data_IF_411707749504
#
_entry.id   IF_411707749504
#
_cell.length_a   1.000
_cell.length_b   1.000
_cell.length_c   1.000
_cell.angle_alpha   90.00
_cell.angle_beta   90.00
_cell.angle_gamma   90.00
#
_symmetry.space_group_name_H-M   'P 1'
#
loop_
_entity.id
_entity.type
_entity.pdbx_description
1 polymer ?
#
# COMPACT_ATOMS: atom_id res chain seq x y z
N UNK A 1 -39.55 6.14 -16.27
CA UNK A 1 -38.57 6.11 -16.93
C UNK A 1 -38.34 4.49 -16.64
N UNK A 2 -38.49 3.50 -18.32
CA UNK A 2 -37.99 2.26 -18.27
C UNK A 2 -36.13 2.17 -18.64
N UNK A 3 -35.82 1.82 -16.96
CA UNK A 3 -34.45 1.61 -16.78
C UNK A 3 -33.66 0.72 -17.81
N UNK A 4 -32.39 1.11 -18.52
CA UNK A 4 -31.68 0.66 -19.51
C UNK A 4 -30.99 -0.39 -19.22
N UNK A 5 -30.53 -1.85 -19.31
CA UNK A 5 -29.24 -2.23 -19.00
C UNK A 5 -28.31 -1.79 -19.30
N UNK A 6 -27.11 -2.21 -18.19
CA UNK A 6 -25.89 -1.30 -18.75
C UNK A 6 -25.08 -1.71 -20.37
N UNK A 7 -25.57 -2.68 -21.14
CA UNK A 7 -25.00 -3.22 -22.13
C UNK A 7 -26.46 -2.44 -23.10
N UNK A 8 -27.75 -2.28 -22.79
CA UNK A 8 -28.43 -1.55 -23.52
C UNK A 8 -28.25 -0.01 -23.31
N UNK A 9 -27.84 0.22 -22.46
CA UNK A 9 -27.45 1.71 -22.21
C UNK A 9 -26.34 2.18 -23.14
N UNK A 10 -25.31 1.27 -23.13
CA UNK A 10 -24.08 1.51 -24.02
C UNK A 10 -24.32 1.62 -25.43
N UNK A 11 -25.18 0.41 -25.84
CA UNK A 11 -25.73 0.33 -27.49
C UNK A 11 -26.77 1.59 -28.02
N UNK A 12 -27.38 2.45 -26.57
CA UNK A 12 -28.45 3.20 -26.87
C UNK A 12 -27.63 4.33 -27.40
N UNK A 13 -26.41 4.55 -26.46
CA UNK A 13 -25.64 6.02 -27.16
C UNK A 13 -24.57 5.30 -28.56
N UNK A 14 -24.17 4.45 -28.76
CA UNK A 14 -23.53 4.25 -30.23
C UNK A 14 -24.84 4.37 -30.86
N UNK A 15 -25.81 4.23 -30.81
CA UNK A 15 -27.29 4.32 -31.69
C UNK A 15 -27.24 6.46 -32.01
N UNK A 16 -27.17 6.86 -30.36
CA UNK A 16 -27.26 8.44 -30.85
C UNK A 16 -25.33 9.30 -31.18
N UNK A 17 -24.93 8.68 -31.50
CA UNK A 17 -23.67 8.80 -31.35
C UNK A 17 -23.52 8.66 -32.97
N UNK A 18 -24.30 8.18 -33.67
CA UNK A 18 -23.62 8.39 -35.16
C UNK A 18 -25.29 8.79 -35.77
N UNK A 19 -24.54 8.97 -36.86
CA UNK A 19 -25.71 9.30 -37.71
C UNK A 19 -26.61 8.37 -38.44
N UNK A 20 -26.03 7.10 -39.05
CA UNK A 20 -26.48 6.11 -39.93
C UNK A 20 -26.58 4.61 -39.21
N UNK A 21 -26.85 4.89 -37.35
CA UNK A 21 -26.29 3.36 -37.24
C UNK A 21 -27.24 2.15 -37.39
N UNK A 22 -26.49 1.20 -37.75
CA UNK A 22 -27.45 -0.12 -38.49
C UNK A 22 -26.94 -1.04 -37.26
N UNK A 23 -28.07 -1.78 -36.96
CA UNK A 23 -27.65 -3.08 -35.82
C UNK A 23 -27.09 -4.52 -36.54
N UNK A 24 -26.50 -4.76 -35.41
CA UNK A 24 -25.56 -6.21 -35.89
C UNK A 24 -26.47 -7.04 -37.00
N UNK A 25 -25.61 -7.84 -37.70
CA UNK A 25 -26.43 -9.08 -38.23
C UNK A 25 -26.93 -9.89 -38.22
N UNK A 26 -26.38 -10.49 -36.41
CA UNK A 26 -26.93 -11.48 -35.59
C UNK A 26 -27.78 -10.40 -34.49
N UNK A 27 -28.82 -10.77 -34.76
CA UNK A 27 -29.82 -10.24 -33.84
C UNK A 27 -29.32 -10.28 -32.56
N UNK A 28 -28.67 -8.97 -32.27
CA UNK A 28 -28.22 -8.63 -30.70
C UNK A 28 -29.48 -8.47 -30.01
N UNK A 29 -29.61 -9.39 -28.71
CA UNK A 29 -31.26 -9.11 -27.81
C UNK A 29 -31.04 -7.77 -27.00
N UNK A 30 -30.12 -6.81 -27.59
CA UNK A 30 -30.31 -5.14 -26.77
C UNK A 30 -30.78 -4.72 -27.46
N UNK A 31 -30.71 -4.41 -28.91
CA UNK A 31 -31.75 -3.54 -29.64
C UNK A 31 -32.86 -3.68 -29.53
N UNK A 32 -33.42 -5.14 -30.07
CA UNK A 32 -34.59 -5.54 -29.11
C UNK A 32 -35.21 -5.02 -28.06
N UNK A 33 -34.10 -5.42 -27.19
CA UNK A 33 -34.77 -4.79 -25.51
C UNK A 33 -34.87 -3.28 -25.54
N UNK A 34 -34.06 -2.38 -26.35
CA UNK A 34 -34.41 -1.08 -26.38
C UNK A 34 -35.47 -0.61 -27.00
N UNK A 35 -36.01 -1.33 -28.41
CA UNK A 35 -37.42 -0.87 -29.06
C UNK A 35 -38.47 -1.60 -28.39
N UNK A 36 -38.10 -2.82 -27.36
CA UNK A 36 -39.36 -3.05 -26.54
C UNK A 36 -39.46 -1.69 -25.02
N UNK A 37 -38.18 -1.58 -25.16
CA UNK A 37 -38.78 0.10 -23.85
C UNK A 37 -39.25 1.16 -24.69
N UNK A 38 -39.76 0.98 -26.37
CA UNK A 38 -40.11 2.22 -27.04
C UNK A 38 -39.51 3.22 -27.44
N UNK A 39 -37.71 3.41 -27.27
CA UNK A 39 -37.03 4.05 -27.76
C UNK A 39 -36.61 4.10 -28.84
N UNK A 40 -36.37 3.16 -29.63
CA UNK A 40 -35.36 2.87 -30.91
C UNK A 40 -37.18 2.70 -31.57
N UNK A 41 -36.65 2.19 -33.37
CA UNK A 41 -37.82 1.54 -33.83
C UNK A 41 -36.51 0.87 -34.86
N UNK A 42 -36.95 -0.79 -35.19
CA UNK A 42 -35.66 -1.40 -36.18
C UNK A 42 -36.63 -1.35 -36.99
N UNK A 43 -36.17 -0.99 -38.30
CA UNK A 43 -36.38 -1.85 -40.03
C UNK A 43 -35.71 -3.12 -40.21
N UNK A 44 -37.00 -3.28 -41.05
CA UNK A 44 -36.00 -4.73 -42.31
C UNK A 44 -34.52 -4.23 -42.98
N UNK A 45 -33.84 -3.66 -43.15
CA UNK A 45 -32.76 -3.16 -43.84
C UNK A 45 -31.58 -3.12 -42.38
N UNK A 46 -32.07 -3.07 -41.38
CA UNK A 46 -31.66 -3.18 -40.21
C UNK A 46 -30.69 -1.56 -39.40
N UNK A 47 -31.67 -0.43 -40.14
CA UNK A 47 -31.25 1.29 -39.79
C UNK A 47 -32.29 1.33 -38.32
N UNK A 48 -31.54 1.85 -37.63
CA UNK A 48 -32.35 2.37 -36.42
C UNK A 48 -32.92 3.83 -36.52
N UNK A 49 -34.01 3.74 -35.94
CA UNK A 49 -34.47 5.22 -36.31
C UNK A 49 -34.96 5.71 -34.22
N UNK A 50 -34.81 6.77 -33.99
CA UNK A 50 -34.83 7.28 -32.60
C UNK A 50 -36.65 6.96 -32.52
N UNK A 51 -37.29 6.23 -31.58
CA UNK A 51 -38.64 7.50 -31.13
C UNK A 51 -38.86 8.44 -30.80
N UNK A 52 -39.59 9.37 -30.70
CA UNK A 52 -40.10 10.74 -29.65
C UNK A 52 -39.74 10.17 -28.49
N UNK A 53 -40.04 9.31 -28.00
CA UNK A 53 -39.41 9.23 -26.61
C UNK A 53 -37.88 8.79 -26.25
N UNK A 54 -37.29 8.44 -27.90
CA UNK A 54 -35.77 7.94 -27.59
C UNK A 54 -34.90 9.22 -27.34
N UNK A 55 -35.69 10.35 -28.62
CA UNK A 55 -35.07 11.81 -29.11
C UNK A 55 -35.19 12.83 -27.83
N UNK A 56 -36.10 12.54 -27.19
CA UNK A 56 -36.32 13.11 -25.77
C UNK A 56 -35.24 12.28 -24.69
N UNK A 57 -34.75 11.31 -24.56
CA UNK A 57 -34.17 11.12 -23.81
C UNK A 57 -32.22 11.16 -24.20
N UNK A 58 -32.29 11.10 -25.73
CA UNK A 58 -30.88 11.35 -26.25
C UNK A 58 -30.95 12.82 -25.91
N UNK A 59 -31.60 13.74 -26.07
CA UNK A 59 -31.19 15.29 -25.90
C UNK A 59 -31.49 15.66 -24.13
N UNK A 60 -31.95 14.71 -23.23
CA UNK A 60 -31.41 14.22 -21.97
C UNK A 60 -30.14 14.34 -21.89
N UNK A 61 -29.74 13.31 -22.35
CA UNK A 61 -28.21 12.66 -22.46
C UNK A 61 -26.84 13.29 -22.74
N UNK A 62 -27.50 14.17 -23.78
CA UNK A 62 -26.51 15.19 -24.58
C UNK A 62 -26.15 16.17 -23.75
N UNK A 63 -27.74 16.63 -23.01
CA UNK A 63 -27.62 17.99 -21.98
C UNK A 63 -26.87 17.70 -20.68
N UNK A 64 -27.62 16.61 -20.02
CA UNK A 64 -26.43 15.94 -18.65
C UNK A 64 -24.94 16.37 -19.01
N UNK A 65 -24.47 15.53 -20.32
CA UNK A 65 -22.82 15.60 -20.88
C UNK A 65 -22.66 16.73 -21.39
N UNK A 66 -23.37 17.91 -22.18
CA UNK A 66 -22.56 19.16 -22.55
C UNK A 66 -22.17 19.89 -21.04
N UNK A 67 -23.59 19.97 -19.83
CA UNK A 67 -23.55 20.70 -18.72
C UNK A 67 -22.58 19.75 -17.87
N UNK A 68 -21.74 18.55 -18.53
CA UNK A 68 -20.98 18.04 -17.33
C UNK A 68 -22.02 17.35 -15.63
N UNK A 69 -23.29 17.64 -15.84
CA UNK A 69 -23.86 17.22 -14.72
C UNK A 69 -24.20 15.90 -14.22
N UNK A 70 -22.99 15.49 -13.47
CA UNK A 70 -22.71 13.93 -12.98
C UNK A 70 -24.06 13.47 -11.70
N UNK A 71 -24.26 14.68 -11.07
CA UNK A 71 -25.16 14.12 -10.12
C UNK A 71 -26.26 13.40 -10.84
N UNK A 72 -26.88 13.79 -11.83
CA UNK A 72 -28.01 13.07 -12.50
C UNK A 72 -27.84 12.21 -13.36
N UNK A 73 -26.70 11.50 -13.68
CA UNK A 73 -26.04 10.79 -14.58
C UNK A 73 -26.17 9.42 -13.66
N UNK A 74 -26.52 8.05 -14.13
CA UNK A 74 -26.16 7.03 -13.78
C UNK A 74 -25.08 6.66 -13.63
N UNK A 75 -24.57 5.58 -12.85
CA UNK A 75 -23.21 5.27 -12.84
C UNK A 75 -22.70 4.82 -13.93
N UNK A 76 -23.39 3.62 -14.86
CA UNK A 76 -22.93 3.25 -16.26
C UNK A 76 -23.06 4.68 -17.04
N UNK A 77 -23.67 5.58 -16.82
CA UNK A 77 -23.61 6.64 -18.00
C UNK A 77 -22.60 7.97 -17.74
N UNK A 78 -22.25 7.75 -16.14
CA UNK A 78 -20.94 8.94 -15.45
C UNK A 78 -19.33 8.05 -16.40
N UNK A 79 -19.85 6.48 -15.81
CA UNK A 79 -18.25 5.49 -16.16
C UNK A 79 -18.26 5.92 -17.83
N UNK A 80 -19.24 5.78 -18.96
CA UNK A 80 -18.82 5.87 -20.25
C UNK A 80 -18.59 7.46 -20.43
N UNK A 81 -19.01 8.21 -20.24
CA UNK A 81 -19.06 9.71 -20.26
C UNK A 81 -17.50 10.09 -19.75
N UNK A 82 -16.90 9.32 -18.66
CA UNK A 82 -15.30 9.67 -18.29
C UNK A 82 -14.48 9.44 -19.30
N UNK A 83 -14.64 7.60 -19.60
CA UNK A 83 -14.12 7.42 -20.44
C UNK A 83 -13.72 8.02 -21.81
N UNK A 84 -14.56 8.68 -22.10
CA UNK A 84 -14.66 9.44 -23.36
C UNK A 84 -14.62 10.62 -23.45
N UNK A 85 -14.16 11.26 -22.57
CA UNK A 85 -13.65 13.03 -22.12
C UNK A 85 -12.18 13.06 -21.76
N UNK A 86 -11.79 13.96 -22.31
CA UNK A 86 -10.08 14.13 -21.57
C UNK A 86 -10.27 14.70 -20.22
N UNK A 87 -9.35 14.26 -19.52
CA UNK A 87 -9.44 14.61 -17.86
C UNK A 87 -9.20 16.31 -17.69
N UNK A 88 -8.46 17.02 -18.61
CA UNK A 88 -8.56 18.41 -19.06
C UNK A 88 -9.94 19.20 -19.20
N UNK A 89 -10.51 18.66 -19.60
CA UNK A 89 -11.89 19.14 -20.60
C UNK A 89 -13.12 19.27 -19.32
N UNK A 90 -12.73 18.18 -17.73
CA UNK A 90 -13.80 17.94 -16.98
C UNK A 90 -13.94 19.72 -16.44
N UNK A 91 -14.85 20.16 -16.02
CA UNK A 91 -15.48 21.57 -15.20
C UNK A 91 -15.01 20.83 -13.98
N UNK A 92 -14.54 22.28 -13.28
CA UNK A 92 -13.80 21.87 -11.63
C UNK A 92 -15.52 21.77 -10.99
N UNK A 93 -16.41 21.72 -11.18
CA UNK A 93 -17.55 21.81 -10.44
C UNK A 93 -18.12 19.76 -10.74
N UNK A 94 -17.68 19.33 -11.71
CA UNK A 94 -17.82 17.90 -11.99
C UNK A 94 -16.41 17.23 -11.49
N UNK A 95 -15.64 17.74 -11.35
CA UNK A 95 -14.42 17.06 -10.52
C UNK A 95 -14.79 17.11 -9.18
N UNK A 96 -15.52 18.53 -8.45
CA UNK A 96 -15.78 18.42 -7.03
C UNK A 96 -16.90 17.29 -7.02
N UNK A 97 -18.12 17.31 -7.84
CA UNK A 97 -18.94 16.07 -7.62
C UNK A 97 -18.91 14.67 -8.06
N UNK A 98 -17.64 14.48 -8.94
CA UNK A 98 -16.59 13.32 -8.64
C UNK A 98 -16.18 12.80 -7.24
N UNK A 99 -15.53 13.08 -6.89
CA UNK A 99 -14.84 13.43 -5.51
C UNK A 99 -15.85 12.50 -4.03
N UNK A 100 -16.90 12.72 -4.46
CA UNK A 100 -18.10 12.58 -3.61
C UNK A 100 -19.00 11.19 -3.58
N UNK A 101 -18.72 10.83 -5.34
CA UNK A 101 -19.31 9.64 -5.33
C UNK A 101 -19.57 8.75 -4.71
N UNK A 102 -20.71 8.01 -4.72
CA UNK A 102 -20.77 6.39 -4.27
C UNK A 102 -20.15 5.82 -4.32
N UNK A 103 -19.59 5.30 -5.63
CA UNK A 103 -19.35 4.37 -6.35
C UNK A 103 -17.53 4.40 -6.15
N UNK A 104 -16.67 4.10 -5.33
CA UNK A 104 -15.58 4.18 -5.08
C UNK A 104 -14.19 4.43 -6.08
N UNK A 105 -14.09 3.84 -7.16
CA UNK A 105 -13.45 4.38 -8.11
C UNK A 105 -13.95 4.97 -8.64
N UNK A 106 -14.80 5.78 -8.70
CA UNK A 106 -15.50 7.15 -10.01
C UNK A 106 -14.65 8.15 -8.74
N UNK A 107 -14.83 8.06 -7.11
CA UNK A 107 -14.75 8.49 -6.40
C UNK A 107 -13.13 9.00 -6.24
N UNK A 108 -12.32 8.22 -6.35
CA UNK A 108 -10.95 7.39 -6.21
C UNK A 108 -10.54 9.18 -7.42
N UNK A 109 -10.98 8.41 -8.58
CA UNK A 109 -10.51 9.68 -9.71
C UNK A 109 -10.56 10.92 -9.42
N UNK A 110 -12.17 11.18 -9.08
CA UNK A 110 -12.42 12.56 -8.31
C UNK A 110 -11.46 13.16 -7.19
N UNK A 111 -11.45 12.14 -6.55
CA UNK A 111 -9.79 12.97 -5.36
C UNK A 111 -8.50 13.07 -6.56
N UNK A 112 -8.30 12.01 -7.08
CA UNK A 112 -7.22 12.40 -8.07
C UNK A 112 -7.07 13.47 -8.65
N UNK A 113 -8.12 13.66 -8.90
CA UNK A 113 -8.13 14.92 -9.71
C UNK A 113 -8.18 16.25 -9.50
N UNK A 114 -8.74 16.01 -8.01
CA UNK A 114 -8.84 17.36 -6.97
C UNK A 114 -7.58 17.78 -6.52
N UNK A 115 -6.82 17.17 -6.08
CA UNK A 115 -5.15 16.83 -5.98
C UNK A 115 -4.47 17.73 -6.99
N UNK A 116 -4.21 17.20 -8.33
CA UNK A 116 -3.91 17.20 -9.10
C UNK A 116 -4.36 18.93 -10.06
N UNK A 117 -4.89 19.40 -9.80
CA UNK A 117 -5.95 20.50 -9.79
C UNK A 117 -5.44 21.86 -8.98
N UNK A 118 -4.95 21.37 -7.77
CA UNK A 118 -4.60 22.13 -6.23
C UNK A 118 -6.25 22.64 -5.93
N UNK A 119 -7.45 22.04 -5.91
CA UNK A 119 -9.13 22.36 -5.70
C UNK A 119 -9.14 21.72 -4.45
N UNK A 120 -8.15 20.95 -4.24
CA UNK A 120 -8.05 19.87 -2.49
C UNK A 120 -7.94 21.07 -1.25
N UNK A 121 -8.92 21.58 -0.76
CA UNK A 121 -9.01 22.09 0.71
C UNK A 121 -8.98 21.84 2.11
N UNK A 122 -8.11 21.74 3.07
CA UNK A 122 -7.85 21.24 3.98
C UNK A 122 -8.51 20.50 4.85
N UNK A 123 -10.23 21.22 4.74
CA UNK A 123 -10.83 20.60 5.13
C UNK A 123 -11.69 19.13 4.48
N UNK A 124 -10.96 19.11 3.11
CA UNK A 124 -11.59 18.11 2.25
C UNK A 124 -10.43 16.97 2.33
N UNK A 125 -9.31 17.38 2.79
CA UNK A 125 -8.23 16.28 3.12
C UNK A 125 -8.65 15.87 4.35
N UNK A 126 -8.73 16.70 5.34
CA UNK A 126 -9.01 15.90 6.56
C UNK A 126 -10.55 14.94 6.34
N UNK A 127 -11.17 15.01 5.64
CA UNK A 127 -12.62 14.11 5.72
C UNK A 127 -12.11 13.17 4.83
N UNK A 128 -11.38 13.01 3.69
CA UNK A 128 -11.21 12.16 2.61
C UNK A 128 -9.76 11.20 3.84
N UNK A 129 -8.87 12.10 4.78
CA UNK A 129 -8.44 10.76 5.42
C UNK A 129 -9.23 9.80 6.11
N UNK A 130 -10.25 10.13 6.48
CA UNK A 130 -11.14 9.14 6.73
C UNK A 130 -12.06 8.17 5.87
N UNK A 131 -11.89 8.17 4.77
CA UNK A 131 -12.44 6.97 3.64
C UNK A 131 -12.43 5.87 3.82
N UNK A 132 -13.72 5.34 2.96
CA UNK A 132 -13.44 3.97 3.32
C UNK A 132 -12.30 3.02 2.42
N UNK A 133 -11.95 3.97 1.32
CA UNK A 133 -11.01 3.65 0.29
C UNK A 133 -9.50 3.71 1.09
N UNK A 134 -8.89 3.03 1.34
CA UNK A 134 -7.48 2.83 1.81
C UNK A 134 -6.62 3.88 0.89
N UNK A 135 -6.61 3.64 -0.21
CA UNK A 135 -6.20 4.53 -1.62
C UNK A 135 -6.56 5.81 -1.10
N UNK A 136 -7.92 6.46 -1.28
CA UNK A 136 -8.08 7.52 -0.95
C UNK A 136 -7.69 7.78 0.89
N UNK A 137 -7.29 7.42 1.18
CA UNK A 137 -7.06 7.80 2.59
C UNK A 137 -5.39 8.33 2.74
N UNK A 138 -5.00 7.20 1.78
CA UNK A 138 -3.50 7.20 1.55
C UNK A 138 -2.89 8.25 0.35
N UNK A 139 -3.50 8.75 -0.44
CA UNK A 139 -3.21 9.85 -0.76
C UNK A 139 -3.64 11.54 0.07
N UNK A 140 -4.36 11.54 1.13
CA UNK A 140 -4.04 12.59 2.11
C UNK A 140 -2.98 12.42 3.00
N UNK A 141 -1.92 11.68 2.80
CA UNK A 141 -1.03 11.62 3.46
C UNK A 141 -0.07 12.81 3.03
N UNK A 142 0.53 13.53 4.52
CA UNK A 142 0.92 15.18 3.71
C UNK A 142 0.30 16.30 3.23
N UNK A 143 -1.04 15.70 3.24
CA UNK A 143 -2.10 17.09 2.72
C UNK A 143 -2.97 17.34 4.20
N UNK A 144 -3.53 16.02 5.04
CA UNK A 144 -4.03 16.04 6.07
C UNK A 144 -2.97 15.99 7.46
N UNK A 145 -3.42 16.65 8.61
CA UNK A 145 -2.75 16.17 9.85
C UNK A 145 -2.36 14.46 10.01
N UNK A 146 -1.11 14.21 10.32
CA UNK A 146 -0.38 12.84 10.36
C UNK A 146 -1.55 12.39 11.84
N UNK A 147 -1.76 12.94 12.22
CA UNK A 147 -2.50 12.80 13.46
C UNK A 147 -4.33 11.72 13.23
N UNK A 148 -4.69 12.25 11.97
CA UNK A 148 -6.22 11.76 11.54
C UNK A 148 -5.88 10.42 11.10
N UNK A 149 -4.98 10.02 10.84
CA UNK A 149 -4.25 8.19 10.40
C UNK A 149 -4.04 7.27 11.48
N UNK A 150 -4.14 8.05 12.82
CA UNK A 150 -3.29 7.67 13.77
C UNK A 150 -4.19 5.79 14.23
N UNK A 151 -4.95 5.69 13.75
CA UNK A 151 -6.13 4.34 13.89
C UNK A 151 -5.90 3.79 12.55
N UNK A 152 -5.40 4.15 11.85
CA UNK A 152 -5.84 3.65 10.18
C UNK A 152 -4.25 2.72 10.38
N UNK A 153 -5.15 0.98 9.49
CA UNK A 153 -4.45 -0.32 9.82
C UNK A 153 -4.18 -1.08 8.13
N UNK A 154 -4.45 -0.08 7.49
CA UNK A 154 -4.03 -0.04 5.86
C UNK A 154 -2.73 0.16 5.84
N UNK A 155 -2.13 -1.00 5.29
CA UNK A 155 -0.53 -1.18 4.72
C UNK A 155 -0.36 0.02 3.57
N UNK A 156 -1.41 0.13 2.70
CA UNK A 156 -1.18 1.27 2.15
C UNK A 156 -0.57 3.00 2.55
N UNK A 157 -1.65 3.16 3.43
CA UNK A 157 -1.66 3.99 4.18
C UNK A 157 -0.52 4.06 5.09
N UNK A 158 -0.26 3.21 5.60
CA UNK A 158 1.14 2.80 6.34
C UNK A 158 2.90 3.57 5.54
N UNK A 159 2.32 2.78 4.13
CA UNK A 159 3.62 3.11 3.22
C UNK A 159 3.54 4.48 2.88
N UNK A 160 2.50 5.10 2.22
CA UNK A 160 2.88 6.43 2.16
C UNK A 160 2.63 7.48 3.25
N UNK A 161 2.88 6.65 4.65
CA UNK A 161 3.28 7.70 5.82
C UNK A 161 5.20 7.49 5.78
N UNK A 162 5.48 6.49 5.89
CA UNK A 162 6.76 6.34 5.92
C UNK A 162 7.63 7.09 4.31
N UNK A 163 6.88 7.00 3.43
CA UNK A 163 7.27 7.79 2.32
C UNK A 163 7.28 9.15 2.48
N UNK A 164 6.33 9.82 3.11
CA UNK A 164 5.94 10.95 3.44
C UNK A 164 7.31 11.27 4.19
N UNK A 165 7.08 10.66 5.53
CA UNK A 165 8.02 11.05 6.06
C UNK A 165 9.78 11.48 6.11
N UNK A 166 10.46 9.89 5.26
CA UNK A 166 11.09 10.24 4.80
C UNK A 166 11.66 11.54 3.48
N UNK A 167 10.82 11.84 2.83
CA UNK A 167 10.82 12.54 1.51
C UNK A 167 10.81 14.06 2.49
N UNK A 168 10.40 14.25 3.63
CA UNK A 168 9.95 15.97 3.82
C UNK A 168 10.31 16.13 5.35
N UNK A 169 11.64 15.55 6.14
CA UNK A 169 11.80 15.63 7.25
C UNK A 169 11.04 16.41 8.47
N UNK A 170 9.89 15.24 8.62
CA UNK A 170 8.45 15.94 9.12
C UNK A 170 8.97 15.15 10.76
N UNK A 171 8.49 16.29 11.75
CA UNK A 171 8.70 16.37 13.10
C UNK A 171 7.33 14.94 13.53
N UNK A 172 8.31 14.04 13.46
CA UNK A 172 7.33 12.61 13.85
C UNK A 172 7.15 12.35 14.95
N UNK A 173 7.88 13.23 15.85
CA UNK A 173 7.59 12.52 17.64
C UNK A 173 6.26 12.81 17.92
N UNK A 174 5.63 13.64 17.94
CA UNK A 174 3.89 13.34 18.51
C UNK A 174 3.28 12.38 17.98
N UNK A 175 3.00 11.89 16.92
CA UNK A 175 2.53 10.76 16.02
C UNK A 175 2.93 10.13 16.64
N UNK A 176 4.79 9.14 17.02
CA UNK A 176 5.24 8.10 17.22
C UNK A 176 4.57 8.09 18.51
N UNK A 177 5.30 8.95 19.71
CA UNK A 177 5.05 8.60 21.04
C UNK A 177 3.35 8.31 21.19
N UNK A 178 2.39 8.47 20.34
CA UNK A 178 0.97 8.12 20.41
C UNK A 178 1.14 7.01 20.34
N UNK A 179 1.22 6.73 18.81
CA UNK A 179 1.27 5.00 18.27
C UNK A 179 2.52 4.14 19.21
N UNK A 180 3.23 4.92 19.96
CA UNK A 180 4.17 3.71 20.26
C UNK A 180 3.46 3.25 22.02
N UNK A 181 2.85 4.16 22.39
CA UNK A 181 2.13 3.98 24.07
C UNK A 181 0.61 3.29 23.58
N UNK A 182 0.49 2.96 22.36
CA UNK A 182 -1.18 2.42 21.85
C UNK A 182 -1.70 1.40 23.11
N UNK A 183 -2.76 0.91 23.33
CA UNK A 183 -3.53 -0.07 24.07
C UNK A 183 -3.18 -1.04 22.44
N UNK A 184 -3.17 -1.13 21.02
CA UNK A 184 -3.15 -1.82 20.02
C UNK A 184 -1.76 -2.09 19.72
N UNK A 185 -1.97 -3.45 18.96
CA UNK A 185 -0.51 -4.34 18.82
C UNK A 185 0.02 -3.44 17.74
N UNK A 186 -0.98 -3.52 16.85
CA UNK A 186 -0.33 -3.33 15.29
C UNK A 186 -0.24 -1.89 15.43
N UNK A 187 -0.43 -0.59 15.65
CA UNK A 187 0.01 0.89 15.96
C UNK A 187 1.45 0.69 16.86
N UNK A 188 1.54 -0.16 17.62
CA UNK A 188 3.23 -0.42 18.23
C UNK A 188 4.19 -0.76 17.21
N UNK A 189 3.59 -1.95 16.68
CA UNK A 189 4.19 -2.33 15.66
C UNK A 189 5.13 -1.26 14.77
N UNK A 190 3.26 -0.35 14.19
CA UNK A 190 4.10 0.64 13.27
C UNK A 190 4.83 1.82 14.15
N UNK A 191 4.70 1.45 14.79
CA UNK A 191 6.12 2.73 15.85
C UNK A 191 7.16 2.28 16.08
N UNK A 192 7.56 0.90 15.79
CA UNK A 192 8.46 0.33 15.36
C UNK A 192 9.04 1.07 14.04
N UNK A 193 8.47 0.74 12.84
CA UNK A 193 8.92 1.43 11.40
C UNK A 193 9.46 2.68 11.79
N UNK A 194 8.66 3.44 12.61
CA UNK A 194 9.03 4.79 12.36
C UNK A 194 9.68 6.11 13.82
N UNK A 195 10.10 5.00 14.67
CA UNK A 195 11.18 5.28 15.62
C UNK A 195 12.75 5.64 15.65
N UNK A 196 13.21 6.56 16.75
CA UNK A 196 14.37 6.04 16.38
C UNK A 196 14.65 5.76 17.45
N UNK A 197 16.06 5.64 17.98
CA UNK A 197 16.80 5.02 19.06
C UNK A 197 16.15 5.32 20.39
N UNK A 198 15.93 6.23 20.61
CA UNK A 198 15.27 7.06 22.21
C UNK A 198 14.04 6.09 22.19
N UNK A 199 13.37 5.43 21.17
CA UNK A 199 12.17 4.48 22.08
C UNK A 199 12.30 3.13 22.44
N UNK A 200 13.69 2.45 21.93
CA UNK A 200 14.54 1.33 21.88
C UNK A 200 13.59 0.78 23.68
N UNK A 201 14.30 1.53 24.54
CA UNK A 201 14.16 1.22 25.98
C UNK A 201 12.03 1.06 26.62
N UNK A 202 11.40 1.67 25.46
CA UNK A 202 10.11 1.70 25.50
C UNK A 202 9.99 0.02 24.78
N UNK A 203 10.10 0.19 24.16
CA UNK A 203 9.67 -0.70 22.75
C UNK A 203 10.42 -2.20 23.34
N UNK A 204 11.18 -2.52 23.61
CA UNK A 204 12.20 -4.16 24.17
C UNK A 204 11.10 -4.15 25.49
N UNK A 205 10.62 -2.94 26.16
CA UNK A 205 10.05 -3.34 27.55
C UNK A 205 8.64 -3.64 27.15
N UNK A 206 7.86 -3.57 25.78
CA UNK A 206 6.97 -4.31 25.42
C UNK A 206 6.16 -5.31 25.95
N UNK A 207 4.94 -5.48 26.09
CA UNK A 207 4.16 -6.82 26.77
C UNK A 207 3.70 -7.67 25.64
N UNK A 208 4.01 -7.43 24.47
CA UNK A 208 3.71 -8.19 23.32
C UNK A 208 5.44 -8.60 22.56
N UNK A 209 5.46 -9.74 22.50
CA UNK A 209 6.67 -10.20 22.01
C UNK A 209 7.16 -10.05 20.43
N UNK A 210 6.04 -9.76 19.53
CA UNK A 210 5.84 -9.41 18.46
C UNK A 210 6.79 -8.09 18.52
N UNK A 211 6.57 -6.84 19.16
CA UNK A 211 7.00 -5.61 19.63
C UNK A 211 8.27 -5.94 19.84
N UNK A 212 8.49 -6.52 21.21
CA UNK A 212 10.13 -6.85 21.27
C UNK A 212 11.45 -7.41 20.17
N UNK A 213 10.72 -8.34 19.35
CA UNK A 213 11.07 -8.96 18.50
C UNK A 213 11.23 -7.56 17.31
N UNK A 214 10.55 -7.30 16.34
CA UNK A 214 10.63 -5.85 15.75
C UNK A 214 11.27 -5.15 15.97
N UNK A 215 11.49 -4.75 17.36
CA UNK A 215 12.05 -3.61 17.82
C UNK A 215 13.81 -4.42 18.15
N UNK A 216 14.40 -5.48 18.14
CA UNK A 216 15.18 -6.62 18.39
C UNK A 216 16.46 -6.49 16.45
N UNK A 217 14.83 -6.58 15.50
CA UNK A 217 15.22 -7.00 14.30
C UNK A 217 15.48 -5.33 13.82
N UNK A 218 14.81 -4.53 13.91
CA UNK A 218 15.15 -3.32 13.50
C UNK A 218 16.63 -2.20 14.14
N UNK A 219 16.91 -2.76 14.98
CA UNK A 219 17.91 -1.93 16.26
C UNK A 219 19.26 -2.70 16.49
N UNK A 220 18.97 -3.98 15.75
CA UNK A 220 19.91 -5.51 15.65
C UNK A 220 21.35 -4.68 16.33
N UNK A 221 22.16 -3.44 15.49
CA UNK A 221 23.06 -3.08 15.46
C UNK A 221 23.35 -1.91 16.34
N UNK A 222 22.55 -1.35 17.04
CA UNK A 222 22.53 -0.39 18.19
C UNK A 222 22.09 -0.47 19.22
N UNK A 223 22.31 -2.05 19.48
CA UNK A 223 21.33 -2.39 20.93
C UNK A 223 22.81 -2.41 21.51
N UNK A 224 23.32 -1.67 23.24
CA UNK A 224 24.12 -1.57 23.99
C UNK A 224 24.24 -3.27 24.58
N UNK A 225 25.56 -3.57 25.23
CA UNK A 225 25.65 -4.93 25.52
C UNK A 225 24.85 -5.16 26.88
N UNK A 226 24.37 -4.33 27.44
CA UNK A 226 23.52 -3.85 28.77
C UNK A 226 22.12 -4.61 28.48
N UNK A 227 21.75 -3.77 27.57
CA UNK A 227 20.15 -4.23 26.97
C UNK A 227 20.39 -5.56 26.48
N UNK A 228 21.59 -5.48 25.85
CA UNK A 228 21.82 -7.50 25.14
C UNK A 228 21.66 -7.78 26.13
N UNK A 229 22.27 -8.25 27.16
CA UNK A 229 22.18 -8.80 28.33
C UNK A 229 21.19 -9.13 29.21
N UNK A 230 19.67 -7.98 28.87
CA UNK A 230 18.37 -8.21 29.92
C UNK A 230 17.53 -9.07 28.88
N UNK A 231 17.74 -8.64 27.22
CA UNK A 231 17.26 -9.80 26.52
C UNK A 231 17.87 -10.90 26.39
N UNK A 232 18.81 -11.24 26.80
CA UNK A 232 19.50 -12.92 26.79
C UNK A 232 18.45 -13.46 28.19
N UNK A 233 18.31 -12.64 28.63
CA UNK A 233 17.77 -12.91 29.81
C UNK A 233 15.83 -12.93 29.75
N UNK A 234 15.40 -12.54 29.22
CA UNK A 234 14.04 -12.12 28.36
C UNK A 234 13.37 -13.94 28.83
N UNK A 235 12.28 -13.95 29.56
CA UNK A 235 11.31 -14.86 30.33
C UNK A 235 10.83 -15.51 28.63
N UNK A 236 10.92 -14.94 27.57
CA UNK A 236 10.33 -15.59 26.45
C UNK A 236 11.16 -16.29 25.37
N UNK A 237 11.38 -17.34 25.22
CA UNK A 237 12.08 -17.76 24.51
C UNK A 237 12.27 -17.62 22.84
N UNK A 238 11.19 -17.00 22.45
CA UNK A 238 11.37 -16.40 20.71
C UNK A 238 12.33 -14.84 21.36
N UNK A 239 11.99 -14.08 22.01
CA UNK A 239 12.27 -13.06 22.08
C UNK A 239 14.44 -13.48 21.99
N UNK A 240 15.10 -14.23 23.24
CA UNK A 240 16.40 -14.65 22.91
C UNK A 240 16.69 -15.14 22.03
N UNK A 241 15.68 -16.30 20.78
CA UNK A 241 16.19 -16.71 19.67
C UNK A 241 16.01 -15.49 18.45
N UNK A 242 15.30 -14.30 19.09
CA UNK A 242 15.58 -12.96 18.08
C UNK A 242 17.15 -12.14 18.47
N UNK A 243 17.41 -12.68 19.86
CA UNK A 243 19.05 -12.05 19.38
C UNK A 243 20.16 -12.81 19.04
N UNK A 244 19.91 -13.99 19.17
CA UNK A 244 20.54 -15.01 18.77
C UNK A 244 20.40 -14.72 17.30
N UNK A 245 19.42 -14.51 16.52
CA UNK A 245 19.80 -14.50 15.36
C UNK A 245 20.03 -13.41 14.35
N UNK A 246 19.99 -11.95 14.87
CA UNK A 246 19.67 -10.54 14.15
C UNK A 246 20.67 -9.96 15.07
N UNK A 247 21.26 -10.08 16.53
CA UNK A 247 21.94 -9.00 17.55
C UNK A 247 23.47 -9.27 16.46
N UNK A 248 24.30 -8.51 16.20
CA UNK A 248 26.14 -8.96 15.42
C UNK A 248 27.32 -8.48 16.47
N UNK A 249 26.44 -7.68 17.70
CA UNK A 249 27.43 -7.05 18.13
C UNK A 249 27.44 -7.70 19.62
N UNK A 250 27.66 -9.37 19.68
CA UNK A 250 27.62 -9.86 20.98
C UNK A 250 28.84 -10.42 21.74
N UNK A 251 29.13 -9.90 22.79
CA UNK A 251 30.54 -10.78 23.15
C UNK A 251 30.50 -11.97 23.68
N UNK A 252 31.84 -11.90 23.52
CA UNK A 252 32.33 -14.12 23.36
C UNK A 252 31.34 -14.57 25.18
N UNK A 253 31.24 -13.67 26.04
CA UNK A 253 30.01 -14.02 27.31
C UNK A 253 28.53 -14.19 26.94
N UNK A 254 28.26 -13.50 26.03
CA UNK A 254 26.85 -13.36 25.68
C UNK A 254 26.89 -14.57 24.60
N UNK A 255 27.69 -14.86 23.78
CA UNK A 255 27.45 -15.62 22.84
C UNK A 255 27.57 -17.23 23.54
N UNK A 256 28.30 -17.25 24.55
CA UNK A 256 28.03 -18.49 25.30
C UNK A 256 27.09 -18.75 25.84
N UNK A 257 26.43 -17.69 26.35
CA UNK A 257 25.22 -17.68 27.43
C UNK A 257 23.69 -18.52 26.49
N UNK A 258 24.06 -17.84 25.52
CA UNK A 258 23.34 -17.92 24.22
C UNK A 258 23.20 -19.38 23.73
N UNK A 259 24.75 -19.98 23.44
CA UNK A 259 24.88 -21.51 22.85
C UNK A 259 24.22 -22.20 24.02
N UNK A 260 24.35 -21.90 25.46
CA UNK A 260 23.37 -23.21 26.69
C UNK A 260 21.95 -22.74 26.64
N UNK A 261 21.03 -21.58 25.79
CA UNK A 261 19.86 -21.28 25.63
C UNK A 261 19.57 -22.63 24.97
N UNK A 262 18.34 -23.52 25.75
CA UNK A 262 17.75 -24.54 24.60
C UNK A 262 17.06 -24.02 23.25
N UNK A 263 16.73 -22.85 23.20
CA UNK A 263 15.68 -22.49 21.75
C UNK A 263 17.34 -21.55 21.08
N UNK A 264 17.57 -20.17 21.86
CA UNK A 264 18.78 -19.23 21.15
C UNK A 264 20.08 -20.21 21.04
N UNK A 265 20.07 -21.56 21.48
CA UNK A 265 20.96 -22.54 21.22
C UNK A 265 21.73 -22.81 19.80
N UNK A 266 19.98 -23.15 19.28
CA UNK A 266 19.98 -23.46 17.90
C UNK A 266 20.53 -22.53 16.56
N UNK A 267 19.72 -21.12 16.74
CA UNK A 267 20.29 -20.03 16.14
C UNK A 267 21.63 -19.86 16.53
N UNK A 268 22.10 -19.91 17.45
CA UNK A 268 23.59 -19.43 17.43
C UNK A 268 24.89 -20.79 16.72
N UNK A 269 24.12 -21.08 17.02
CA UNK A 269 25.02 -23.23 16.11
C UNK A 269 25.15 -22.67 15.02
N UNK A 270 23.87 -22.61 14.32
CA UNK A 270 23.91 -22.06 13.34
C UNK A 270 24.41 -21.02 12.54
N UNK A 271 24.86 -19.66 13.11
CA UNK A 271 25.69 -18.67 13.07
C UNK A 271 26.99 -19.05 12.78
N UNK A 272 27.50 -19.95 14.09
CA UNK A 272 28.84 -20.39 14.12
C UNK A 272 28.83 -21.25 13.43
N UNK A 273 28.29 -22.27 12.41
CA UNK A 273 28.68 -23.28 11.83
C UNK A 273 28.64 -22.28 10.57
N UNK A 274 27.79 -21.48 10.05
CA UNK A 274 27.75 -20.49 9.01
C UNK A 274 29.37 -19.69 8.46
N UNK A 275 29.85 -19.10 9.94
CA UNK A 275 30.86 -18.38 10.32
C UNK A 275 32.11 -19.42 9.96
N UNK A 276 32.22 -20.74 10.43
CA UNK A 276 33.02 -21.19 10.41
C UNK A 276 33.27 -22.03 8.82
N UNK A 277 32.25 -22.23 8.35
CA UNK A 277 32.26 -22.38 6.30
C UNK A 277 32.72 -21.52 6.00
N UNK A 278 32.15 -19.75 6.08
CA UNK A 278 33.11 -18.64 5.50
C UNK A 278 34.43 -18.35 5.56
N UNK A 279 34.83 -18.94 6.86
CA UNK A 279 36.41 -18.79 7.37
C UNK A 279 37.30 -19.80 6.57
N UNK A 280 36.39 -20.95 6.22
CA UNK A 280 37.21 -22.14 5.73
C UNK A 280 37.64 -21.89 4.05
N UNK A 281 36.21 -21.05 3.97
CA UNK A 281 36.10 -20.51 2.46
C UNK A 281 37.06 -19.23 2.12
N UNK A 282 37.22 -18.11 3.26
CA UNK A 282 38.47 -17.49 3.03
C UNK A 282 39.80 -17.68 2.88
N UNK A 283 39.88 -18.67 4.03
CA UNK A 283 41.77 -19.20 4.03
C UNK A 283 41.69 -20.02 3.00
N UNK A 284 40.43 -20.85 2.30
CA UNK A 284 40.93 -21.43 0.65
C UNK A 284 41.54 -20.50 -0.11
N UNK A 285 41.08 -19.42 -0.01
CA UNK A 285 40.91 -18.13 -1.60
C UNK A 285 42.40 -17.34 -0.61
N UNK A 286 42.67 -17.45 0.48
CA UNK A 286 44.08 -17.08 1.11
C UNK A 286 45.33 -18.13 0.51
N UNK A 287 45.12 -19.19 0.61
CA UNK A 287 46.13 -20.37 -0.09
C UNK A 287 45.80 -20.34 -1.79
N UNK A 288 44.79 -19.63 -1.98
CA UNK A 288 45.01 -19.95 -3.88
C UNK A 288 45.63 -18.34 -4.44
N UNK A 289 45.62 -17.23 -3.93
CA UNK A 289 46.27 -16.21 -4.02
C UNK A 289 47.46 -16.03 -3.36
N UNK A 290 47.49 -16.81 -2.23
CA UNK A 290 49.46 -17.01 -1.55
C UNK A 290 50.51 -17.08 -2.20
N UNK A 291 50.57 -17.49 -3.85
CA UNK A 291 51.76 -18.12 -4.05
C UNK A 291 51.69 -17.36 -5.86
N UNK A 292 52.16 -15.90 -6.01
CA UNK A 292 53.12 -15.37 -6.98
C UNK A 292 53.82 -14.83 -6.34
N UNK A 293 54.74 -15.56 -5.06
CA UNK A 293 56.10 -15.35 -4.63
C UNK A 293 56.10 -14.70 -3.34
N UNK A 294 55.88 -15.20 -1.92
CA UNK A 294 56.64 -14.78 -0.61
C UNK A 294 56.16 -15.37 0.30
N UNK A 295 56.74 -16.66 1.18
CA UNK A 295 56.47 -17.14 2.67
C UNK A 295 55.53 -17.18 3.11
N UNK A 296 54.45 -18.41 2.60
CA UNK A 296 53.97 -18.98 3.69
C UNK A 296 54.38 -19.10 5.26
N UNK A 297 54.20 -17.93 5.98
CA UNK A 297 53.71 -18.15 7.50
C UNK A 297 52.68 -19.22 7.72
N UNK A 298 53.17 -20.71 7.63
CA UNK A 298 52.21 -21.62 8.89
C UNK A 298 51.90 -21.07 9.58
N UNK A 299 50.62 -20.13 10.45
CA UNK A 299 50.73 -19.72 11.22
C UNK A 299 50.08 -21.10 12.50
N UNK A 300 50.45 -20.36 13.39
CA UNK A 300 50.19 -21.91 14.91
C UNK A 300 48.72 -22.03 15.07
N UNK A 301 47.62 -21.69 14.16
CA UNK A 301 46.75 -21.29 14.32
C UNK A 301 46.67 -23.37 13.85
N UNK A 302 46.73 -23.92 12.92
CA UNK A 302 45.92 -24.90 11.75
C UNK A 302 46.58 -26.32 13.71
N UNK A 303 47.19 -25.95 14.91
CA UNK A 303 47.13 -27.05 15.33
C UNK A 303 46.06 -27.06 16.53
N UNK A 304 45.33 -25.42 16.34
CA UNK A 304 44.21 -24.99 17.29
C UNK A 304 42.74 -25.66 16.68
N UNK A 305 42.79 -25.93 15.53
CA UNK A 305 41.22 -26.12 14.97
C UNK A 305 40.94 -27.58 14.56
N UNK A 306 42.37 -28.32 15.16
CA UNK A 306 42.16 -29.94 14.97
C UNK A 306 42.20 -30.91 15.96
N UNK A 307 41.63 -30.07 17.57
CA UNK A 307 41.29 -30.60 18.79
C UNK A 307 39.59 -29.99 18.73
#
# INVERSE_FOLDING_TARGET
MNKLTKIQFTTFIDIISQDNYRASLYYDSTEQGIERKGLISLHKDRSVRLTKAGEQLANEINKRRETQDLAHMSIDERQLFLSNIAEQDLKDEAVIQLSKDRNAELRLRGVRLLIKRGLLDQKQATKFAHDKSSEIRALMVGKADLMEFIKDESYEVHDAIRKYISENNVNTKPFVDKIAHSPQIYQRLFAVDLVGEEYIPLLLNDYSTNVRCATIDRFADSLDSATIDQLIADSDPAVRGYVAQKVNNLTDAQIQRLLHDRVAGFWMQDRLDEYCKTYRRLFYLEKLFADVNGDMACSRREESLQR
#
